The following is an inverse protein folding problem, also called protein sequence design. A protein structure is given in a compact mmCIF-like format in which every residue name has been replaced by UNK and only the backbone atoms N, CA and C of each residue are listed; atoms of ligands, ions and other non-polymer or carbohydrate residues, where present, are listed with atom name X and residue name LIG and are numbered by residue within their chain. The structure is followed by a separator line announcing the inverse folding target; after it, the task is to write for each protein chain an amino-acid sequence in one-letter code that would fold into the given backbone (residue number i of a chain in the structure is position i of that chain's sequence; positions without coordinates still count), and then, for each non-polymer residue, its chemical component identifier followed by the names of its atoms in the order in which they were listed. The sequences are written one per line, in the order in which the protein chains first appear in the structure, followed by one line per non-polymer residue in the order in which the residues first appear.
data_IF_151352682643
#
_entry.id   IF_151352682643
#
_cell.length_a   1.000
_cell.length_b   1.000
_cell.length_c   1.000
_cell.angle_alpha   90.00
_cell.angle_beta   90.00
_cell.angle_gamma   90.00
#
_symmetry.space_group_name_H-M   'P 1'
#
loop_
_entity.id
_entity.type
_entity.pdbx_description
1 polymer ?
#
# COMPACT_ATOMS: atom_id res chain seq x y z
N UNK A 1 -14.34 -13.33 -5.14
CA UNK A 1 -13.40 -13.79 -4.38
C UNK A 1 -12.21 -12.83 -4.36
N UNK A 2 -11.62 -12.44 -3.13
CA UNK A 2 -10.56 -11.22 -3.28
C UNK A 2 -9.07 -12.01 -3.31
N UNK A 3 -8.36 -11.15 -4.60
CA UNK A 3 -6.98 -11.75 -4.63
C UNK A 3 -6.11 -11.11 -3.63
N UNK A 4 -5.55 -12.63 -3.10
CA UNK A 4 -4.45 -12.54 -2.03
C UNK A 4 -2.83 -12.20 -2.26
N UNK A 5 -2.28 -11.00 -2.31
CA UNK A 5 -1.24 -10.53 -2.71
C UNK A 5 -0.62 -9.65 -1.66
N UNK A 6 0.90 -10.08 -1.56
CA UNK A 6 1.54 -9.03 -0.69
C UNK A 6 2.89 -8.52 -1.23
N UNK A 7 2.68 -7.40 -0.10
CA UNK A 7 4.39 -6.60 -1.10
C UNK A 7 5.44 -6.70 0.24
N UNK A 8 6.69 -6.60 -0.15
CA UNK A 8 7.44 -6.00 1.45
C UNK A 8 8.07 -5.13 1.13
N UNK A 9 8.56 -3.97 2.25
CA UNK A 9 9.36 -3.31 1.82
C UNK A 9 10.54 -3.83 2.58
N UNK A 10 11.79 -3.70 1.87
CA UNK A 10 13.23 -3.87 2.95
C UNK A 10 13.42 -2.50 3.58
N UNK A 11 14.03 -2.67 4.89
CA UNK A 11 13.98 -1.66 5.82
C UNK A 11 15.55 -0.85 5.50
N UNK A 12 16.48 -1.72 4.91
CA UNK A 12 17.37 -0.89 4.87
C UNK A 12 17.94 -0.10 3.21
N UNK A 13 17.02 -0.86 2.54
CA UNK A 13 17.00 -0.01 0.99
C UNK A 13 15.99 1.14 0.67
N UNK A 14 14.46 0.64 1.26
CA UNK A 14 13.51 0.76 1.04
C UNK A 14 13.17 0.47 -0.23
N UNK A 15 13.81 -0.57 -0.49
CA UNK A 15 13.30 -1.34 -1.81
C UNK A 15 11.71 -2.19 -1.61
N UNK A 16 11.25 -2.14 -2.32
CA UNK A 16 9.88 -3.06 -2.51
C UNK A 16 9.82 -4.25 -3.48
N UNK A 17 8.93 -5.45 -2.73
CA UNK A 17 9.53 -6.49 -3.65
C UNK A 17 8.27 -7.38 -3.65
N UNK A 18 8.12 -8.29 -4.37
CA UNK A 18 7.11 -9.25 -4.28
C UNK A 18 7.74 -10.82 -3.33
N UNK A 19 7.19 -11.21 -2.56
CA UNK A 19 7.61 -12.07 -2.05
C UNK A 19 7.75 -13.52 -2.79
N UNK A 20 8.42 -14.44 -2.60
CA UNK A 20 8.29 -15.50 -3.42
C UNK A 20 7.75 -16.78 -2.90
N UNK A 21 8.30 -16.57 -1.39
CA UNK A 21 7.46 -17.68 -0.66
C UNK A 21 7.40 -16.62 0.96
N UNK A 22 6.42 -16.94 1.75
CA UNK A 22 6.19 -15.94 3.47
C UNK A 22 5.69 -17.34 4.11
N UNK A 23 7.15 -17.82 5.12
CA UNK A 23 6.62 -18.15 6.30
C UNK A 23 6.20 -17.72 7.72
N UNK A 24 4.71 -17.80 7.96
CA UNK A 24 4.26 -17.10 9.19
C UNK A 24 4.53 -17.41 10.10
N UNK A 25 5.03 -18.76 10.62
CA UNK A 25 5.28 -19.11 11.90
C UNK A 25 6.75 -18.77 12.09
N UNK A 26 7.62 -19.06 11.37
CA UNK A 26 8.69 -18.43 11.83
C UNK A 26 9.49 -16.62 11.37
N UNK A 27 8.12 -16.13 10.79
CA UNK A 27 8.64 -14.60 10.48
C UNK A 27 9.26 -14.66 9.21
N UNK A 28 9.52 -15.34 8.38
CA UNK A 28 10.73 -15.33 7.53
C UNK A 28 9.78 -14.92 6.25
N UNK A 29 10.74 -13.83 5.50
CA UNK A 29 10.02 -14.11 3.70
C UNK A 29 11.13 -14.12 2.67
N UNK A 30 10.70 -14.55 1.69
CA UNK A 30 11.49 -15.06 0.85
C UNK A 30 11.53 -13.99 -0.38
N UNK A 31 12.64 -13.76 -1.19
CA UNK A 31 12.21 -12.55 -2.35
C UNK A 31 13.85 -12.31 -2.99
N UNK A 32 13.91 -11.42 -3.68
CA UNK A 32 14.65 -10.62 -4.65
C UNK A 32 14.57 -8.85 -3.79
N UNK A 33 16.00 -9.01 -2.93
CA UNK A 33 15.50 -7.74 -2.25
C UNK A 33 17.61 -7.53 -2.28
N UNK A 34 18.29 -6.52 -2.33
CA UNK A 34 19.51 -5.66 -1.84
C UNK A 34 20.40 -6.73 -2.89
N UNK A 35 20.12 -7.15 -4.23
CA UNK A 35 20.86 -7.23 -5.11
C UNK A 35 20.77 -8.65 -5.07
N UNK A 36 20.29 -9.42 -4.26
CA UNK A 36 20.65 -11.09 -4.29
C UNK A 36 19.36 -11.52 -4.59
N UNK A 37 19.18 -12.94 -4.53
CA UNK A 37 18.51 -13.90 -6.08
C UNK A 37 17.89 -14.83 -4.44
N UNK A 38 15.98 -14.81 -4.21
CA UNK A 38 15.82 -15.69 -3.45
C UNK A 38 16.71 -15.77 -2.51
N UNK A 39 16.91 -14.60 -1.60
CA UNK A 39 17.58 -14.52 0.09
C UNK A 39 16.10 -14.01 0.82
N UNK A 40 16.53 -14.49 2.04
CA UNK A 40 15.66 -14.46 2.64
C UNK A 40 15.95 -13.08 3.81
N UNK A 41 14.66 -12.98 4.71
CA UNK A 41 14.80 -12.07 5.86
C UNK A 41 13.87 -11.80 6.98
N UNK A 42 14.01 -11.41 7.61
CA UNK A 42 12.67 -11.60 9.34
C UNK A 42 11.93 -10.55 8.84
N UNK A 43 10.42 -10.52 8.68
CA UNK A 43 9.71 -9.84 8.43
C UNK A 43 8.66 -9.02 9.65
N UNK A 44 8.27 -7.81 10.14
CA UNK A 44 7.14 -7.49 11.05
C UNK A 44 6.11 -7.03 9.75
N UNK A 45 4.84 -7.52 10.27
CA UNK A 45 3.51 -6.69 10.40
C UNK A 45 3.02 -5.33 10.41
N UNK A 46 4.17 -4.80 11.94
CA UNK A 46 4.06 -3.13 12.09
C UNK A 46 5.14 -2.91 11.99
N UNK A 47 5.22 -1.18 12.45
CA UNK A 47 6.46 -0.27 11.51
C UNK A 47 7.53 -0.95 12.95
N UNK A 48 6.86 -0.90 14.41
CA UNK A 48 8.21 -0.64 15.54
C UNK A 48 8.50 -2.33 15.45
N UNK A 49 8.26 -3.45 14.81
CA UNK A 49 8.32 -5.01 15.07
C UNK A 49 9.44 -5.12 14.64
N UNK A 50 10.12 -6.58 14.78
CA UNK A 50 11.46 -6.58 14.92
C UNK A 50 11.40 -7.42 13.56
N UNK A 51 12.57 -7.44 13.10
CA UNK A 51 12.71 -7.79 11.34
C UNK A 51 13.47 -6.93 10.35
N UNK A 52 13.51 -7.20 9.48
CA UNK A 52 14.69 -6.02 7.97
C UNK A 52 13.38 -6.31 7.33
N UNK A 53 12.27 -6.87 7.18
CA UNK A 53 11.05 -5.90 5.49
C UNK A 53 9.96 -5.71 6.79
N UNK A 54 9.09 -4.74 6.30
CA UNK A 54 7.73 -5.29 6.22
C UNK A 54 6.95 -6.09 5.67
N UNK A 55 6.36 -6.40 5.82
CA UNK A 55 5.39 -7.03 5.08
C UNK A 55 3.28 -6.40 4.92
N UNK A 56 3.02 -6.31 4.16
CA UNK A 56 1.61 -5.56 3.91
C UNK A 56 0.78 -6.24 3.19
N UNK A 57 -0.66 -6.38 2.91
CA UNK A 57 -1.38 -7.12 2.14
C UNK A 57 -1.85 -6.16 1.35
N UNK A 58 -1.97 -6.77 0.07
CA UNK A 58 -3.16 -6.29 -0.77
C UNK A 58 -4.65 -5.89 -0.89
N UNK A 59 -5.07 -4.85 -0.88
CA UNK A 59 -6.37 -4.50 -0.08
C UNK A 59 -7.81 -5.04 -1.01
N UNK A 60 -7.33 -5.53 -2.49
CA UNK A 60 -8.20 -5.52 -3.24
C UNK A 60 -8.60 -4.65 -4.08
N UNK A 61 -8.21 -3.67 -3.51
CA UNK A 61 -8.48 -2.30 -4.15
C UNK A 61 -7.51 -1.81 -4.83
N UNK A 62 -8.16 -0.86 -5.77
CA UNK A 62 -7.32 0.16 -6.80
C UNK A 62 -7.52 1.81 -6.33
N UNK A 63 -6.67 2.74 -6.15
CA UNK A 63 -7.31 4.28 -5.93
C UNK A 63 -7.29 4.81 -7.32
N UNK A 64 -7.91 5.93 -7.11
CA UNK A 64 -8.46 6.59 -8.09
C UNK A 64 -7.24 7.24 -9.48
N UNK A 65 -5.59 7.13 -8.89
CA UNK A 65 -4.62 7.97 -9.83
C UNK A 65 -5.13 7.27 -11.41
N UNK A 66 -5.17 8.38 -12.35
CA UNK A 66 -5.39 8.37 -13.34
C UNK A 66 -4.39 7.73 -13.99
N UNK A 67 -3.89 7.26 -15.52
CA UNK A 67 -2.49 6.71 -16.07
C UNK A 67 -2.11 8.09 -16.32
N UNK A 68 -2.28 8.92 -17.08
CA UNK A 68 -2.05 10.00 -17.45
C UNK A 68 -1.27 10.99 -16.24
N UNK A 69 -1.93 10.93 -15.16
CA UNK A 69 -1.13 11.07 -13.78
C UNK A 69 -0.01 10.53 -13.40
N UNK A 70 0.00 9.45 -13.56
CA UNK A 70 1.35 8.57 -12.87
C UNK A 70 2.53 8.59 -13.70
N UNK A 71 3.51 9.62 -12.80
CA UNK A 71 5.21 9.64 -13.47
C UNK A 71 5.52 8.68 -14.65
N UNK A 72 6.43 9.38 -14.95
CA UNK A 72 6.76 8.79 -16.64
C UNK A 72 7.62 7.33 -16.12
N UNK A 73 8.02 7.43 -15.39
CA UNK A 73 8.84 6.39 -14.75
C UNK A 73 8.11 5.05 -14.01
N UNK A 74 7.39 5.02 -13.43
CA UNK A 74 6.16 4.39 -13.58
C UNK A 74 5.36 4.11 -14.08
N UNK A 75 5.33 4.46 -15.37
CA UNK A 75 4.33 4.12 -16.45
C UNK A 75 5.42 3.33 -17.06
N UNK A 76 6.69 3.51 -17.27
CA UNK A 76 7.72 2.70 -17.75
C UNK A 76 7.83 1.49 -17.43
N UNK A 77 7.73 1.43 -15.73
CA UNK A 77 8.24 0.24 -14.91
C UNK A 77 6.72 -0.87 -15.09
N UNK A 78 5.45 -0.38 -15.40
CA UNK A 78 4.04 -0.72 -15.51
C UNK A 78 4.44 -1.89 -17.22
N UNK A 79 4.86 -1.30 -17.80
CA UNK A 79 5.12 -1.37 -19.57
C UNK A 79 6.31 -2.55 -19.65
N UNK A 80 7.42 -2.58 -18.91
CA UNK A 80 8.28 -3.18 -18.51
C UNK A 80 7.99 -4.60 -18.06
N UNK A 81 6.59 -4.87 -17.45
CA UNK A 81 6.50 -6.11 -16.73
C UNK A 81 5.02 -6.68 -17.70
N UNK A 82 5.17 -6.19 -19.01
CA UNK A 82 4.72 -6.70 -20.17
C UNK A 82 2.86 -5.86 -19.96
N UNK A 83 2.39 -4.97 -19.10
CA UNK A 83 1.37 -4.90 -18.91
C UNK A 83 0.90 -3.83 -19.95
N UNK A 84 -0.55 -3.31 -20.27
CA UNK A 84 -1.00 -2.63 -21.35
C UNK A 84 -1.54 -1.40 -20.04
N UNK A 85 -1.82 0.28 -21.35
CA UNK A 85 -2.44 1.26 -20.47
C UNK A 85 -3.70 1.07 -20.09
N UNK A 86 -3.98 -0.08 -20.79
CA UNK A 86 -5.57 0.21 -20.74
C UNK A 86 -6.23 -0.70 -19.79
N UNK A 87 -4.83 -1.72 -19.40
CA UNK A 87 -5.03 -2.65 -18.21
C UNK A 87 -4.83 -1.70 -16.93
N UNK A 88 -4.73 -0.40 -16.74
CA UNK A 88 -4.59 0.28 -15.28
C UNK A 88 -5.81 0.49 -15.00
N UNK A 89 -5.78 0.42 -13.68
CA UNK A 89 -6.84 0.40 -12.48
C UNK A 89 -6.64 1.22 -11.47
N UNK A 90 -5.48 2.28 -11.63
CA UNK A 90 -5.36 2.56 -10.13
C UNK A 90 -3.74 2.09 -9.38
N UNK A 91 -3.24 3.17 -8.78
CA UNK A 91 -2.28 2.35 -7.98
C UNK A 91 -2.96 1.53 -6.74
N UNK A 92 -2.48 -0.10 -6.91
CA UNK A 92 -2.90 -1.04 -5.63
C UNK A 92 -2.31 -0.41 -4.26
N UNK A 93 -3.66 -0.48 -3.65
CA UNK A 93 -3.81 -0.22 -1.86
C UNK A 93 -3.22 -1.57 -1.27
N UNK A 94 -2.52 -1.10 -0.62
CA UNK A 94 -2.06 -1.71 0.60
C UNK A 94 -2.77 -1.88 2.07
N UNK A 95 -2.75 -2.49 2.86
CA UNK A 95 -2.27 -2.23 4.61
C UNK A 95 -1.48 -1.90 4.67
N UNK A 96 -1.71 -0.22 5.83
CA UNK A 96 -0.66 0.45 6.03
C UNK A 96 -0.29 1.43 4.61
N UNK A 97 -0.98 1.84 4.05
CA UNK A 97 -0.69 2.81 3.07
C UNK A 97 -1.38 3.85 3.52
N UNK A 98 -0.89 5.09 3.28
CA UNK A 98 -1.79 6.55 3.47
C UNK A 98 -2.34 7.05 1.97
N UNK A 99 -3.66 7.43 2.35
CA UNK A 99 -4.49 7.85 1.31
C UNK A 99 -4.91 9.30 1.97
N UNK A 100 -4.32 9.95 0.51
CA UNK A 100 -5.53 11.41 0.73
C UNK A 100 -6.96 11.22 0.20
N UNK A 101 -7.62 11.50 0.59
CA UNK A 101 -8.95 11.63 0.47
C UNK A 101 -9.47 13.35 -0.13
N UNK A 102 -9.68 13.35 -1.51
CA UNK A 102 -10.13 14.42 -2.00
C UNK A 102 -11.67 14.69 -2.79
N UNK A 103 -11.82 15.96 -2.87
CA UNK A 103 -13.43 16.14 -3.64
C UNK A 103 -14.46 15.20 -3.10
N UNK A 104 -14.70 14.85 -1.74
CA UNK A 104 -15.37 14.06 -1.27
C UNK A 104 -16.88 14.88 -1.10
N UNK A 105 -18.23 14.48 -1.53
CA UNK A 105 -18.98 14.77 -2.17
C UNK A 105 -20.36 15.79 -0.44
N UNK A 106 -19.55 14.53 0.53
CA UNK A 106 -19.72 15.34 1.57
C UNK A 106 -19.62 16.13 2.40
N UNK A 107 -17.78 16.86 1.67
CA UNK A 107 -16.89 17.79 2.55
C UNK A 107 -17.29 18.65 2.62
N UNK A 108 -17.32 19.04 3.90
CA UNK A 108 -18.39 20.40 4.60
C UNK A 108 -19.23 20.64 5.27
N UNK A 109 -19.99 19.22 5.24
CA UNK A 109 -21.46 18.42 6.61
C UNK A 109 -20.35 17.79 7.06
N UNK A 110 -19.11 17.09 6.83
CA UNK A 110 -18.26 16.18 7.29
C UNK A 110 -16.53 16.65 7.04
N UNK A 111 -15.89 16.67 8.07
CA UNK A 111 -14.43 16.46 7.82
C UNK A 111 -14.01 15.14 7.19
N UNK A 112 -14.02 15.37 5.80
CA UNK A 112 -14.11 13.77 5.52
C UNK A 112 -12.48 14.05 4.95
N UNK A 113 -12.20 15.03 3.75
CA UNK A 113 -10.82 15.43 3.31
C UNK A 113 -9.75 15.17 4.22
N UNK A 114 -8.71 14.89 3.56
CA UNK A 114 -7.64 14.23 4.68
C UNK A 114 -6.71 13.38 4.53
N UNK A 115 -5.59 13.06 5.30
CA UNK A 115 -4.63 11.91 4.73
C UNK A 115 -5.23 11.12 6.14
N UNK A 116 -5.22 9.50 5.20
CA UNK A 116 -6.01 8.49 6.21
C UNK A 116 -4.93 7.24 6.29
N UNK A 117 -4.18 6.06 7.20
CA UNK A 117 -4.09 5.47 6.91
C UNK A 117 -4.92 4.45 6.62
N UNK A 118 -4.62 3.32 5.80
CA UNK A 118 -5.21 2.15 5.59
C UNK A 118 -5.30 0.92 6.12
N UNK A 119 -6.16 0.35 7.34
CA UNK A 119 -6.00 -0.74 7.87
C UNK A 119 -7.45 -1.55 8.43
N UNK A 120 -7.40 -2.55 8.88
CA UNK A 120 -8.34 -2.72 9.68
C UNK A 120 -9.37 -2.01 10.88
N UNK A 121 -10.38 -2.38 11.16
CA UNK A 121 -10.60 -1.63 12.39
C UNK A 121 -11.05 -2.26 13.20
N UNK A 122 -11.41 -2.45 14.48
CA UNK A 122 -11.92 -3.45 15.64
C UNK A 122 -12.89 -4.40 15.45
N UNK A 123 -13.79 -3.80 13.95
CA UNK A 123 -14.93 -4.82 13.84
C UNK A 123 -14.28 -5.94 12.52
N UNK A 124 -12.65 -5.42 11.95
CA UNK A 124 -12.52 -6.32 11.14
C UNK A 124 -13.12 -5.48 9.22
N UNK A 125 -13.41 -4.34 9.87
CA UNK A 125 -13.83 -4.00 8.43
C UNK A 125 -12.18 -2.89 8.20
N UNK A 126 -12.22 -3.21 6.56
CA UNK A 126 -10.95 -2.65 5.87
C UNK A 126 -11.57 -0.55 5.69
N UNK A 127 -10.56 -0.20 6.27
CA UNK A 127 -11.04 1.18 6.57
C UNK A 127 -9.85 2.04 5.76
N UNK A 128 -10.27 3.33 5.33
CA UNK A 128 -9.25 4.54 5.84
C UNK A 128 -9.49 5.71 6.84
N UNK A 129 -8.71 5.80 7.86
CA UNK A 129 -9.21 6.31 9.24
C UNK A 129 -10.63 5.78 9.15
N UNK A 130 -11.59 6.42 9.92
CA UNK A 130 -12.85 6.25 9.86
C UNK A 130 -13.88 5.85 9.08
N UNK A 131 -13.38 5.66 8.34
CA UNK A 131 -14.23 5.44 6.63
C UNK A 131 -14.01 3.83 5.97
N UNK A 132 -15.05 3.82 5.72
CA UNK A 132 -14.99 1.90 5.06
C UNK A 132 -14.47 2.50 3.36
N UNK A 133 -13.05 1.80 3.33
CA UNK A 133 -12.58 2.06 1.85
C UNK A 133 -13.32 1.62 0.71
N UNK A 134 -14.21 1.09 0.52
CA UNK A 134 -14.89 0.44 -0.58
C UNK A 134 -15.46 1.65 -0.60
N UNK A 135 -16.48 2.09 0.21
CA UNK A 135 -16.94 3.39 -0.39
C UNK A 135 -16.51 5.22 -0.75
N UNK A 136 -14.64 5.26 -0.23
CA UNK A 136 -14.28 5.85 -0.49
C UNK A 136 -13.29 5.67 -1.55
N UNK A 137 -12.81 4.61 -2.17
CA UNK A 137 -12.01 4.22 -2.90
C UNK A 137 -11.96 5.19 -4.17
N UNK A 138 -13.23 5.91 -4.66
CA UNK A 138 -12.95 6.37 -6.26
C UNK A 138 -12.82 8.00 -5.74
N UNK A 139 -12.46 8.23 -4.48
CA UNK A 139 -11.90 9.82 -3.98
C UNK A 139 -10.63 9.97 -3.58
N UNK A 140 -9.71 8.47 -3.33
CA UNK A 140 -8.73 8.57 -2.43
C UNK A 140 -7.62 8.45 -3.77
N UNK A 141 -6.58 9.15 -3.28
CA UNK A 141 -4.74 8.87 -3.65
C UNK A 141 -4.10 7.74 -2.80
N UNK A 142 -3.23 7.31 -3.33
CA UNK A 142 -1.80 6.41 -2.14
C UNK A 142 -1.05 7.79 -2.46
N UNK A 143 -0.77 8.22 -1.58
CA UNK A 143 0.23 9.56 -1.21
C UNK A 143 1.73 9.08 -0.54
N UNK A 144 1.04 7.73 0.30
CA UNK A 144 2.70 7.48 1.00
C UNK A 144 2.45 6.28 1.74
N UNK A 145 3.02 5.83 2.84
CA UNK A 145 2.89 4.29 4.04
C UNK A 145 3.02 4.71 5.59
N UNK A 146 2.91 4.32 6.18
CA UNK A 146 3.09 4.62 7.85
C UNK A 146 4.49 3.93 7.92
N UNK A 147 5.18 3.46 7.11
CA UNK A 147 6.78 3.02 7.00
C UNK A 147 7.49 3.51 6.77
N UNK A 148 7.12 4.38 5.69
CA UNK A 148 8.52 5.68 4.95
C UNK A 148 8.08 6.95 5.23
N UNK A 149 6.41 6.97 5.57
CA UNK A 149 6.00 8.62 6.04
C UNK A 149 4.80 8.35 6.96
N UNK A 150 5.76 8.37 8.04
CA UNK A 150 4.39 8.77 9.12
C UNK A 150 4.08 10.02 9.26
N UNK A 151 4.90 11.00 9.11
CA UNK A 151 4.61 12.53 9.09
C UNK A 151 3.20 12.38 8.03
N UNK A 152 3.01 12.11 7.58
CA UNK A 152 1.46 12.46 6.66
C UNK A 152 0.22 12.63 7.23
N UNK A 153 0.37 11.78 8.35
CA UNK A 153 -0.82 11.69 9.37
C UNK A 153 -0.54 12.48 10.98
N UNK A 154 0.53 13.64 10.56
CA UNK A 154 0.44 14.78 11.44
C UNK A 154 -0.33 15.57 11.28
N UNK A 155 -1.35 15.90 12.36
CA UNK A 155 -2.43 17.35 12.12
C UNK A 155 -1.54 18.32 12.29
N UNK A 156 -1.27 19.31 11.81
CA UNK A 156 -0.59 20.70 11.95
C UNK A 156 -0.51 21.38 13.42
#
# INVERSE_FOLDING_TARGET
MREIKFQCIYRPTKEKFEPSKIDFINGDVYGNFDGEIDDYCYFSLTPIGRGDAWLRQYTGFHDNTKWEDLPELEQQEWLNQGKTQEEWEGKEIYVGDIVQISDHPFHGSWTVNGNHEVGYNEQMELCCGSWLLFRVKHYVEVIGNIYENPELLRKE
#
